data_IF_150870662741
#
_entry.id   IF_150870662741
#
_cell.length_a   1.000
_cell.length_b   1.000
_cell.length_c   1.000
_cell.angle_alpha   90.00
_cell.angle_beta   90.00
_cell.angle_gamma   90.00
#
_symmetry.space_group_name_H-M   'P 1'
#
loop_
_entity.id
_entity.type
_entity.pdbx_description
1 polymer ?
#
# COMPACT_ATOMS: atom_id res chain seq x y z
N UNK A 1 54.75 81.07 43.18
CA UNK A 1 54.89 81.25 41.78
C UNK A 1 54.84 80.28 40.70
N UNK A 2 54.52 79.30 41.15
CA UNK A 2 55.13 78.12 40.01
C UNK A 2 54.24 77.45 39.71
N UNK A 3 52.69 77.47 40.53
CA UNK A 3 51.34 76.42 40.73
C UNK A 3 50.36 76.55 39.28
N UNK A 4 50.47 77.93 39.40
CA UNK A 4 49.40 78.16 37.88
C UNK A 4 49.64 78.36 36.77
N UNK A 5 50.97 78.01 36.09
CA UNK A 5 50.88 77.87 34.28
C UNK A 5 50.45 76.49 34.45
N UNK A 6 50.22 75.40 35.23
CA UNK A 6 49.97 74.02 34.50
C UNK A 6 48.44 74.28 34.01
N UNK A 7 47.66 75.15 34.97
CA UNK A 7 45.95 74.80 34.65
C UNK A 7 45.61 75.42 33.44
N UNK A 8 46.80 75.99 32.56
CA UNK A 8 46.26 76.25 31.32
C UNK A 8 46.95 75.61 30.27
N UNK A 9 47.82 74.74 30.58
CA UNK A 9 47.44 73.39 29.88
C UNK A 9 46.72 72.10 29.81
N UNK A 10 46.64 72.13 31.08
CA UNK A 10 45.51 70.79 31.26
C UNK A 10 44.07 71.32 30.51
N UNK A 11 43.85 72.80 31.05
CA UNK A 11 42.39 73.29 30.27
C UNK A 11 42.46 73.11 28.86
N UNK A 12 43.62 73.67 28.01
CA UNK A 12 43.68 72.84 26.58
C UNK A 12 44.16 71.78 26.45
N UNK A 13 44.38 70.45 27.06
CA UNK A 13 44.32 69.36 26.74
C UNK A 13 43.12 68.93 26.54
N UNK A 14 42.42 69.05 27.82
CA UNK A 14 40.69 69.05 28.22
C UNK A 14 40.40 69.51 26.45
N UNK A 15 40.11 70.68 26.50
CA UNK A 15 39.46 71.48 25.26
C UNK A 15 40.07 70.68 23.85
N UNK A 16 41.13 69.84 23.80
CA UNK A 16 41.73 69.47 22.89
C UNK A 16 41.35 67.88 22.35
N UNK A 17 40.80 67.33 23.72
CA UNK A 17 41.12 65.77 23.68
C UNK A 17 39.19 65.65 23.77
N UNK A 18 38.42 66.87 24.64
CA UNK A 18 36.89 66.54 24.80
C UNK A 18 36.01 66.56 23.63
N UNK A 19 36.34 66.99 22.60
CA UNK A 19 35.39 67.09 21.73
C UNK A 19 34.95 65.50 20.68
N UNK A 20 35.85 64.42 21.05
CA UNK A 20 35.48 63.63 20.64
C UNK A 20 34.90 62.07 21.57
N UNK A 21 34.83 62.22 22.77
CA UNK A 21 34.78 61.22 23.74
C UNK A 21 33.42 61.00 24.18
N UNK A 22 32.01 62.21 23.98
CA UNK A 22 31.13 61.80 23.89
C UNK A 22 30.32 61.46 22.74
N UNK A 23 30.62 61.84 21.49
CA UNK A 23 30.03 60.76 20.16
C UNK A 23 31.03 59.48 20.44
N UNK A 24 32.22 58.93 20.47
CA UNK A 24 32.17 57.69 20.92
C UNK A 24 31.68 56.97 21.84
N UNK A 25 30.93 57.69 22.84
CA UNK A 25 30.36 56.82 23.88
C UNK A 25 29.44 56.18 23.56
N UNK A 26 28.61 57.41 23.10
CA UNK A 26 27.27 57.21 22.19
C UNK A 26 27.81 55.90 20.95
N UNK A 27 28.47 55.88 19.86
CA UNK A 27 28.44 54.75 19.24
C UNK A 27 28.95 53.18 20.03
N UNK A 28 29.43 53.66 21.07
CA UNK A 28 29.77 52.42 21.71
C UNK A 28 28.16 51.85 22.29
N UNK A 29 27.52 52.58 23.10
CA UNK A 29 26.05 52.45 23.72
C UNK A 29 25.34 51.59 22.58
N UNK A 30 25.25 52.49 21.42
CA UNK A 30 24.61 52.12 20.51
C UNK A 30 24.94 50.67 19.58
N UNK A 31 25.84 50.45 19.67
CA UNK A 31 26.49 48.97 19.13
C UNK A 31 26.30 48.49 20.23
N UNK A 32 26.65 48.42 21.84
CA UNK A 32 25.84 47.09 22.69
C UNK A 32 24.13 46.97 22.63
N UNK A 33 23.94 48.21 22.74
CA UNK A 33 22.12 48.08 22.38
C UNK A 33 21.94 47.28 21.02
N UNK A 34 22.54 47.39 20.02
CA UNK A 34 22.23 46.69 18.83
C UNK A 34 22.55 45.11 19.07
N UNK A 35 23.68 44.91 19.39
CA UNK A 35 24.37 43.44 19.88
C UNK A 35 23.19 43.16 21.03
N UNK A 36 22.77 43.29 22.02
CA UNK A 36 21.91 42.69 22.83
C UNK A 36 20.47 42.83 22.13
N UNK A 37 20.10 43.28 21.48
CA UNK A 37 18.97 43.56 21.00
C UNK A 37 19.08 42.76 19.75
N UNK A 38 19.78 42.25 18.69
CA UNK A 38 20.14 41.18 18.15
C UNK A 38 20.27 39.60 18.51
N UNK A 39 20.96 39.79 20.06
CA UNK A 39 20.66 38.01 21.01
C UNK A 39 19.76 38.21 21.42
N UNK A 40 19.13 38.80 22.11
CA UNK A 40 17.46 39.16 22.65
C UNK A 40 16.39 38.37 21.29
N UNK A 41 16.37 38.98 19.93
CA UNK A 41 16.30 38.71 18.82
C UNK A 41 16.21 37.04 18.37
N UNK A 42 17.22 36.91 18.44
CA UNK A 42 17.80 35.39 18.34
C UNK A 42 17.41 34.24 19.57
N UNK A 43 17.34 34.59 20.62
CA UNK A 43 16.34 33.99 21.75
C UNK A 43 15.57 33.29 21.83
N UNK A 44 14.45 34.76 21.22
CA UNK A 44 12.83 34.72 21.35
C UNK A 44 12.93 33.58 20.01
N UNK A 45 13.47 33.83 18.70
CA UNK A 45 13.14 33.14 17.33
C UNK A 45 13.38 32.01 17.55
N UNK A 46 14.81 31.58 18.63
CA UNK A 46 14.89 29.93 19.28
C UNK A 46 13.28 29.60 19.90
N UNK A 47 13.12 30.37 20.88
CA UNK A 47 12.17 29.82 21.45
C UNK A 47 10.87 29.81 21.01
N UNK A 48 10.78 30.32 20.10
CA UNK A 48 9.28 30.73 19.40
C UNK A 48 9.38 29.36 18.53
N UNK A 49 10.79 28.82 17.54
CA UNK A 49 10.65 27.23 16.82
C UNK A 49 10.70 26.60 17.67
N UNK A 50 11.31 26.09 18.95
CA UNK A 50 11.62 25.53 19.70
C UNK A 50 9.85 24.93 20.50
N UNK A 51 8.82 25.97 20.73
CA UNK A 51 7.62 25.96 21.10
C UNK A 51 6.94 24.99 19.92
N UNK A 52 6.92 25.83 18.45
CA UNK A 52 6.32 25.25 17.63
C UNK A 52 6.63 24.02 17.43
N UNK A 53 7.83 23.38 17.41
CA UNK A 53 8.04 21.74 17.34
C UNK A 53 7.52 21.29 18.63
N UNK A 54 7.00 21.71 19.54
CA UNK A 54 7.34 21.04 20.94
C UNK A 54 5.59 21.08 20.82
N UNK A 55 4.47 21.79 20.05
CA UNK A 55 3.20 21.62 19.62
C UNK A 55 2.76 20.58 18.98
N UNK A 56 3.85 20.34 17.70
CA UNK A 56 3.99 19.26 16.80
C UNK A 56 3.43 18.07 17.72
N UNK A 57 4.89 18.10 18.28
CA UNK A 57 4.80 16.90 19.12
C UNK A 57 3.85 16.52 20.05
N UNK A 58 2.92 17.57 20.23
CA UNK A 58 2.44 16.85 21.71
C UNK A 58 0.96 16.93 20.65
N UNK A 59 0.63 17.48 19.35
CA UNK A 59 -0.35 16.86 18.51
C UNK A 59 -0.20 15.34 17.77
N UNK A 60 0.97 15.15 17.64
CA UNK A 60 1.65 13.93 17.21
C UNK A 60 1.12 12.61 18.29
N UNK A 61 1.73 13.14 19.67
CA UNK A 61 1.67 12.11 20.82
C UNK A 61 -0.08 12.03 20.55
N UNK A 62 -0.91 12.92 20.56
CA UNK A 62 -2.56 13.45 20.36
C UNK A 62 -3.15 11.66 19.50
N UNK A 63 -2.24 12.40 18.20
CA UNK A 63 -2.96 11.51 17.44
C UNK A 63 -2.61 9.99 17.61
N UNK A 64 -1.08 9.64 18.01
CA UNK A 64 -0.91 8.14 18.24
C UNK A 64 -2.19 7.46 19.23
N UNK A 65 -2.01 8.60 20.40
CA UNK A 65 -3.24 7.70 21.44
C UNK A 65 -4.67 8.02 21.06
N UNK A 66 -5.32 8.49 20.44
CA UNK A 66 -6.03 8.35 19.32
C UNK A 66 -6.89 7.36 18.75
N UNK A 67 -5.70 6.52 17.95
CA UNK A 67 -5.25 5.60 17.62
C UNK A 67 -5.22 4.29 18.22
N UNK A 68 -4.74 4.28 19.42
CA UNK A 68 -4.36 3.19 19.82
C UNK A 68 -5.66 2.83 21.22
N UNK A 69 -6.50 4.39 21.58
CA UNK A 69 -7.41 4.16 22.03
C UNK A 69 -9.22 3.57 21.06
N UNK A 70 -8.85 3.69 19.63
CA UNK A 70 -9.97 3.30 18.61
C UNK A 70 -9.16 1.63 18.59
N UNK A 71 -8.13 1.44 18.17
CA UNK A 71 -7.88 -0.17 17.61
C UNK A 71 -7.91 -1.47 19.36
N UNK A 72 -7.56 -0.70 20.19
CA UNK A 72 -7.46 -1.58 21.44
C UNK A 72 -8.77 -1.48 22.59
N UNK A 73 -9.30 -0.30 22.23
CA UNK A 73 -10.31 -0.02 23.59
C UNK A 73 -11.53 0.12 22.62
N UNK A 74 -11.78 0.08 21.18
CA UNK A 74 -13.21 0.42 20.76
C UNK A 74 -13.85 2.03 20.74
N UNK A 75 -12.98 2.34 21.46
CA UNK A 75 -13.83 4.28 21.88
C UNK A 75 -13.52 4.93 20.55
N UNK A 76 -14.38 5.26 20.26
CA UNK A 76 -14.80 6.34 18.70
C UNK A 76 -14.07 7.92 19.18
N UNK A 77 -12.86 8.34 19.11
CA UNK A 77 -12.39 9.23 19.78
C UNK A 77 -12.58 10.45 18.54
N UNK A 78 -13.04 11.19 19.01
CA UNK A 78 -12.79 12.26 18.04
C UNK A 78 -12.10 12.84 17.36
N UNK A 79 -12.23 12.83 15.97
CA UNK A 79 -11.37 13.03 14.69
C UNK A 79 -10.86 12.24 14.49
N UNK A 80 -10.76 10.70 14.79
CA UNK A 80 -10.84 9.21 14.03
C UNK A 80 -11.81 8.79 12.94
N UNK A 81 -11.06 8.71 11.59
CA UNK A 81 -12.40 8.16 10.94
C UNK A 81 -11.60 6.99 10.63
N UNK A 82 -11.86 5.81 10.24
CA UNK A 82 -11.86 4.49 9.40
C UNK A 82 -12.30 4.70 7.92
N UNK A 83 -11.46 4.31 6.86
CA UNK A 83 -11.69 4.25 5.36
C UNK A 83 -11.96 2.82 5.36
N UNK A 84 -13.45 2.01 5.56
CA UNK A 84 -14.06 1.33 4.79
C UNK A 84 -13.82 0.60 3.48
N UNK A 85 -13.08 1.25 2.22
CA UNK A 85 -13.08 0.96 1.18
C UNK A 85 -11.77 -0.08 0.99
N UNK A 86 -10.79 -0.10 2.12
CA UNK A 86 -9.38 -0.26 1.82
C UNK A 86 -9.38 -1.53 2.61
N UNK A 87 -8.74 -2.85 2.12
CA UNK A 87 -8.34 -3.97 2.36
C UNK A 87 -7.57 -4.01 3.99
N UNK A 88 -6.61 -3.00 3.86
CA UNK A 88 -5.52 -3.05 4.86
C UNK A 88 -6.78 -1.62 5.47
N UNK A 89 -6.70 -1.27 6.90
CA UNK A 89 -6.89 -0.62 7.78
C UNK A 89 -6.66 0.94 8.10
N UNK A 90 -7.24 1.75 6.62
CA UNK A 90 -6.87 3.04 6.93
C UNK A 90 -7.21 3.96 7.60
N UNK A 91 -6.53 4.52 8.79
CA UNK A 91 -7.16 5.43 9.76
C UNK A 91 -6.53 7.02 9.42
N UNK A 92 -7.82 8.07 9.16
CA UNK A 92 -7.41 9.16 9.10
C UNK A 92 -7.71 9.89 10.34
N UNK A 93 -6.87 10.49 10.91
CA UNK A 93 -6.88 11.19 12.26
C UNK A 93 -6.60 12.43 12.25
N UNK A 94 -7.33 13.58 12.77
CA UNK A 94 -6.94 15.04 13.27
C UNK A 94 -6.98 14.94 14.60
N UNK A 95 -6.04 15.81 15.16
CA UNK A 95 -6.09 15.95 16.14
C UNK A 95 -5.71 17.85 16.28
N UNK A 96 -6.53 18.55 17.11
CA UNK A 96 -6.88 19.78 17.51
C UNK A 96 -6.32 20.56 18.37
N UNK A 97 -5.52 21.98 18.60
CA UNK A 97 -5.31 22.71 19.67
C UNK A 97 -6.08 23.71 19.36
N UNK A 98 -6.12 25.22 20.44
CA UNK A 98 -6.82 26.48 20.02
C UNK A 98 -6.10 27.27 18.81
N UNK A 99 -5.06 26.56 18.34
CA UNK A 99 -4.39 27.66 17.72
C UNK A 99 -3.83 26.61 15.73
N UNK A 100 -3.75 25.01 16.42
CA UNK A 100 -2.88 24.72 15.00
C UNK A 100 -3.71 23.15 15.17
N UNK A 101 -3.80 22.54 13.92
CA UNK A 101 -4.26 21.49 13.74
C UNK A 101 -3.15 20.24 12.98
N UNK A 102 -3.12 19.20 13.36
CA UNK A 102 -1.99 17.98 12.43
C UNK A 102 -2.86 17.11 12.12
N UNK A 103 -3.06 16.76 11.01
CA UNK A 103 -4.00 15.55 9.93
C UNK A 103 -2.87 13.95 9.60
N UNK A 104 -3.27 13.16 9.71
CA UNK A 104 -2.43 11.92 9.50
C UNK A 104 -3.19 10.86 9.09
N UNK A 105 -2.87 10.12 7.88
CA UNK A 105 -3.27 8.90 7.28
C UNK A 105 -1.91 7.92 7.79
N UNK A 106 -2.51 6.78 8.39
CA UNK A 106 -1.95 6.00 9.02
C UNK A 106 -2.97 4.29 7.94
N UNK A 107 -2.27 3.71 7.39
CA UNK A 107 -2.05 2.32 6.73
C UNK A 107 -1.26 1.10 7.69
N UNK A 108 -2.06 0.44 8.21
CA UNK A 108 -2.17 -0.96 9.13
C UNK A 108 -2.66 -2.04 8.31
N UNK A 109 -1.29 -3.04 8.67
CA UNK A 109 -1.59 -4.12 8.61
C UNK A 109 -1.26 -5.90 9.57
N UNK A 110 -0.81 -6.78 9.30
CA UNK A 110 -1.15 -7.58 10.47
C UNK A 110 0.10 -8.46 10.46
N UNK A 111 0.69 -9.01 11.21
CA UNK A 111 1.50 -9.67 11.07
C UNK A 111 0.80 -11.24 10.34
N UNK A 112 1.35 -11.91 9.53
CA UNK A 112 0.79 -13.32 8.50
C UNK A 112 0.54 -14.29 9.83
N UNK A 113 0.05 -15.17 10.11
CA UNK A 113 -0.24 -16.05 10.92
C UNK A 113 0.82 -17.07 10.54
N UNK A 114 1.25 -17.73 11.60
CA UNK A 114 2.57 -19.12 11.83
C UNK A 114 2.67 -19.85 10.21
N UNK A 115 1.53 -20.09 9.75
CA UNK A 115 1.31 -20.70 8.83
C UNK A 115 2.03 -20.73 7.36
N UNK A 116 2.44 -19.28 7.00
CA UNK A 116 2.93 -18.31 6.32
C UNK A 116 4.47 -18.44 6.54
N UNK A 117 5.11 -19.16 6.95
CA UNK A 117 6.72 -19.71 7.75
C UNK A 117 6.90 -20.65 6.72
N UNK A 118 5.67 -21.23 6.35
CA UNK A 118 6.37 -22.11 5.17
C UNK A 118 5.85 -22.09 3.70
N UNK A 119 6.51 -22.12 2.99
CA UNK A 119 6.71 -21.92 1.36
C UNK A 119 5.75 -22.30 0.66
N UNK A 120 5.26 -23.57 0.75
CA UNK A 120 4.24 -23.84 0.05
C UNK A 120 3.12 -24.55 0.99
N UNK A 121 2.17 -24.33 0.96
CA UNK A 121 1.10 -25.00 1.57
C UNK A 121 0.17 -25.49 0.47
N UNK A 122 -0.52 -26.60 0.98
CA UNK A 122 -1.17 -27.07 0.00
C UNK A 122 -2.63 -27.48 0.61
N UNK A 123 -3.55 -27.55 0.71
CA UNK A 123 -5.02 -27.51 1.80
C UNK A 123 -5.88 -28.73 1.03
N UNK A 124 -5.56 -29.28 -0.26
CA UNK A 124 -6.50 -30.25 -0.82
C UNK A 124 -6.35 -31.52 -0.28
N UNK A 125 -7.35 -32.13 0.46
CA UNK A 125 -7.91 -33.47 1.47
C UNK A 125 -6.72 -34.35 0.10
N UNK A 126 -6.35 -35.10 0.64
CA UNK A 126 -5.48 -36.62 0.45
C UNK A 126 -4.63 -36.11 -1.15
N UNK A 127 -3.74 -35.26 -0.39
CA UNK A 127 -2.96 -34.31 -1.66
C UNK A 127 -2.37 -35.44 -2.22
N UNK A 128 -1.45 -35.22 -3.35
CA UNK A 128 -0.85 -36.12 -4.23
C UNK A 128 -0.02 -35.79 -5.22
N UNK A 129 1.04 -35.15 -4.81
CA UNK A 129 2.19 -34.00 -5.68
C UNK A 129 3.17 -34.67 -6.51
N UNK A 130 3.35 -34.46 -7.72
CA UNK A 130 4.44 -34.84 -8.04
C UNK A 130 5.61 -33.87 -9.03
N UNK A 131 6.85 -33.54 -8.89
CA UNK A 131 8.05 -32.73 -8.94
C UNK A 131 8.46 -33.29 -9.91
N UNK A 132 8.74 -32.41 -10.72
CA UNK A 132 9.66 -32.36 -12.12
C UNK A 132 10.01 -31.03 -12.62
N UNK A 133 10.74 -30.65 -13.57
CA UNK A 133 11.60 -30.25 -14.45
C UNK A 133 12.80 -29.34 -12.79
N UNK A 134 12.78 -27.82 -13.22
CA UNK A 134 13.82 -27.26 -12.37
C UNK A 134 13.09 -26.86 -11.31
N UNK A 135 12.33 -27.17 -10.56
CA UNK A 135 11.37 -26.75 -9.08
C UNK A 135 12.63 -26.97 -8.00
N UNK A 136 12.54 -25.60 -7.25
CA UNK A 136 13.16 -25.64 -6.26
C UNK A 136 12.15 -24.71 -5.49
N UNK A 137 12.25 -25.21 -4.08
CA UNK A 137 11.56 -24.87 -2.50
C UNK A 137 12.57 -24.64 -1.80
N UNK A 138 12.94 -23.31 -0.94
CA UNK A 138 13.66 -22.99 -0.21
C UNK A 138 12.31 -22.66 1.17
N UNK A 139 12.35 -23.47 2.49
CA UNK A 139 11.79 -23.68 3.26
C UNK A 139 10.70 -24.81 2.93
N UNK A 140 9.71 -24.74 4.12
CA UNK A 140 8.74 -25.79 4.30
C UNK A 140 7.45 -26.47 3.45
N UNK A 141 7.03 -27.57 3.07
CA UNK A 141 5.62 -27.49 2.27
C UNK A 141 4.90 -28.22 3.48
N UNK A 142 3.81 -27.72 4.03
CA UNK A 142 2.61 -27.62 4.34
C UNK A 142 1.73 -28.76 3.47
N UNK A 143 1.31 -29.84 3.93
CA UNK A 143 0.29 -30.64 3.03
C UNK A 143 -0.33 -31.55 3.80
N UNK A 144 -2.03 -31.86 3.29
CA UNK A 144 -2.82 -32.61 3.89
C UNK A 144 -2.26 -34.00 4.14
N UNK A 145 -1.25 -34.48 3.55
CA UNK A 145 -0.40 -35.96 3.52
C UNK A 145 0.52 -35.89 2.83
N UNK A 146 1.78 -36.72 3.26
CA UNK A 146 3.08 -36.49 2.89
C UNK A 146 2.99 -37.56 1.63
N UNK A 147 2.49 -37.69 0.11
CA UNK A 147 2.71 -38.01 -0.87
C UNK A 147 3.30 -37.08 -2.10
N UNK A 148 4.55 -36.60 -1.62
CA UNK A 148 4.72 -36.17 -3.26
C UNK A 148 6.29 -37.07 -4.02
N UNK A 149 6.19 -37.00 -4.77
CA UNK A 149 6.92 -37.84 -5.82
C UNK A 149 7.64 -37.74 -7.10
N UNK A 150 8.93 -37.99 -7.44
CA UNK A 150 9.01 -37.21 -8.83
C UNK A 150 8.48 -38.17 -10.04
N UNK A 151 8.40 -37.11 -11.05
CA UNK A 151 7.44 -37.83 -12.32
C UNK A 151 8.60 -37.04 -13.31
N UNK A 152 8.04 -37.25 -14.42
CA UNK A 152 8.05 -36.81 -15.68
C UNK A 152 7.05 -36.25 -16.28
N UNK A 153 7.51 -34.94 -17.43
CA UNK A 153 6.22 -34.84 -18.57
C UNK A 153 7.40 -34.97 -19.61
N UNK A 154 6.51 -35.14 -21.10
CA UNK A 154 7.65 -35.09 -21.85
C UNK A 154 7.76 -34.04 -22.49
N UNK A 155 9.14 -33.40 -23.00
CA UNK A 155 10.02 -32.29 -23.29
C UNK A 155 10.30 -31.58 -21.70
N UNK A 156 10.34 -32.10 -20.46
CA UNK A 156 10.47 -31.09 -19.32
C UNK A 156 11.61 -32.16 -18.68
N UNK A 157 12.23 -31.72 -18.20
CA UNK A 157 13.90 -32.64 -17.04
C UNK A 157 12.82 -33.05 -16.40
N UNK A 158 13.57 -34.38 -16.06
CA UNK A 158 13.04 -35.17 -14.95
C UNK A 158 12.91 -34.33 -13.92
N UNK A 159 12.57 -34.63 -12.93
CA UNK A 159 12.27 -33.67 -11.67
C UNK A 159 13.66 -34.12 -10.79
N UNK A 160 14.35 -32.94 -10.33
CA UNK A 160 15.63 -32.96 -9.41
C UNK A 160 15.40 -33.40 -7.70
N UNK A 161 16.29 -34.32 -7.68
CA UNK A 161 16.44 -34.40 -6.02
C UNK A 161 16.30 -33.91 -4.90
N UNK A 162 17.04 -32.50 -5.45
CA UNK A 162 17.59 -31.70 -4.77
C UNK A 162 16.13 -30.06 -4.77
N UNK A 163 15.02 -30.45 -5.08
CA UNK A 163 14.13 -29.42 -5.23
C UNK A 163 13.58 -28.80 -4.43
N UNK A 164 14.13 -29.46 -2.91
CA UNK A 164 13.18 -29.26 -1.49
C UNK A 164 14.61 -28.74 -0.90
N UNK A 165 14.79 -27.65 -0.27
CA UNK A 165 15.30 -27.05 1.10
C UNK A 165 14.55 -26.80 2.22
N UNK A 166 14.38 -28.23 3.21
CA UNK A 166 13.38 -27.58 4.05
C UNK A 166 12.47 -28.86 4.26
N UNK A 167 11.72 -29.49 4.61
CA UNK A 167 11.00 -30.45 4.94
C UNK A 167 9.55 -30.31 4.51
N UNK A 168 9.12 -31.52 4.18
CA UNK A 168 7.48 -31.87 3.80
C UNK A 168 6.85 -32.53 5.41
N UNK A 169 5.86 -31.36 5.74
CA UNK A 169 5.39 -31.17 6.92
C UNK A 169 3.90 -31.62 6.97
N UNK A 170 3.12 -32.99 7.70
CA UNK A 170 2.13 -33.10 7.41
C UNK A 170 1.06 -32.59 8.53
N UNK A 171 0.01 -32.22 7.85
CA UNK A 171 -1.05 -32.04 9.21
C UNK A 171 -2.62 -32.58 8.39
N UNK A 172 -3.12 -33.40 9.68
CA UNK A 172 -4.37 -33.88 8.90
C UNK A 172 -5.45 -33.26 8.74
N UNK A 173 -5.76 -31.48 8.59
CA UNK A 173 -7.06 -31.04 8.74
C UNK A 173 -6.24 -29.56 8.65
N UNK A 174 -6.10 -28.66 7.40
CA UNK A 174 -5.64 -27.52 7.15
C UNK A 174 -7.01 -26.54 6.77
N UNK A 175 -7.32 -25.61 7.69
CA UNK A 175 -8.57 -24.86 6.85
C UNK A 175 -7.99 -23.86 5.93
N UNK A 176 -8.49 -23.76 4.50
CA UNK A 176 -8.74 -23.32 3.68
C UNK A 176 -8.84 -21.93 3.53
N UNK A 177 -10.17 -21.24 4.70
CA UNK A 177 -10.47 -20.49 5.03
C UNK A 177 -9.89 -19.36 6.00
N UNK A 178 -8.81 -18.82 5.59
CA UNK A 178 -7.96 -17.60 6.44
C UNK A 178 -8.65 -16.52 6.41
N UNK A 179 -9.44 -15.86 5.39
CA UNK A 179 -9.89 -14.16 5.45
C UNK A 179 -11.47 -14.48 6.03
N UNK A 180 -12.07 -13.55 6.26
CA UNK A 180 -12.59 -13.04 6.52
C UNK A 180 -13.71 -12.42 5.42
N UNK A 181 -14.38 -13.33 5.29
CA UNK A 181 -15.54 -13.48 4.05
C UNK A 181 -16.18 -11.93 4.18
N UNK A 182 -16.84 -11.79 5.29
CA UNK A 182 -17.41 -10.11 5.01
C UNK A 182 -16.19 -9.45 4.86
N UNK A 183 -15.32 -9.27 5.08
CA UNK A 183 -14.61 -8.14 5.06
C UNK A 183 -14.29 -8.10 3.21
N UNK A 184 -14.06 -9.19 2.66
CA UNK A 184 -13.82 -9.23 1.01
C UNK A 184 -15.12 -9.61 0.40
N UNK A 185 -16.29 -10.05 0.70
CA UNK A 185 -17.35 -9.38 -0.35
C UNK A 185 -17.35 -7.96 -0.30
N UNK A 186 -17.63 -8.03 -1.90
CA UNK A 186 -18.18 -6.76 -2.36
C UNK A 186 -19.15 -6.17 -1.52
N UNK A 187 -18.95 -5.55 -0.56
CA UNK A 187 -19.79 -4.54 0.36
C UNK A 187 -20.51 -3.58 -0.34
N UNK A 188 -21.64 -3.63 -1.35
CA UNK A 188 -22.30 -2.13 -1.92
C UNK A 188 -21.88 -1.04 -1.74
N UNK A 189 -21.34 -0.39 -2.59
CA UNK A 189 -20.38 1.03 -2.30
C UNK A 189 -21.96 1.55 -1.88
N UNK A 190 -23.21 1.43 -2.11
CA UNK A 190 -24.30 1.81 -1.84
C UNK A 190 -24.20 2.88 -1.05
N UNK A 191 -24.07 2.87 0.31
CA UNK A 191 -24.14 3.52 1.82
C UNK A 191 -23.18 4.46 2.02
N UNK A 192 -22.14 4.88 1.21
CA UNK A 192 -21.34 5.69 2.20
C UNK A 192 -21.06 7.31 1.54
N UNK A 193 -21.93 7.70 0.46
CA UNK A 193 -21.75 8.74 -0.02
C UNK A 193 -22.61 9.91 -0.07
N UNK A 194 -22.55 10.42 0.89
CA UNK A 194 -23.27 11.44 1.36
C UNK A 194 -22.36 12.97 1.02
N UNK A 195 -23.08 13.44 -0.02
CA UNK A 195 -22.32 14.67 -0.64
C UNK A 195 -21.78 14.62 -2.24
N UNK A 196 -22.15 13.43 -2.56
CA UNK A 196 -21.60 12.95 -4.11
C UNK A 196 -21.99 14.22 -5.10
N UNK A 197 -21.48 14.40 -5.98
CA UNK A 197 -22.19 15.18 -7.32
C UNK A 197 -22.45 13.52 -8.05
N UNK A 198 -23.80 13.81 -8.24
CA UNK A 198 -24.34 12.92 -9.22
C UNK A 198 -24.04 13.25 -10.87
N UNK A 199 -23.39 12.86 -11.65
CA UNK A 199 -24.04 13.39 -12.90
C UNK A 199 -24.60 12.37 -14.16
N UNK A 200 -25.63 12.37 -14.17
CA UNK A 200 -26.50 11.33 -15.35
C UNK A 200 -26.44 11.94 -16.44
N UNK A 201 -25.00 11.27 -16.92
CA UNK A 201 -24.55 11.82 -18.39
C UNK A 201 -24.23 10.55 -18.86
N UNK A 202 -25.26 10.56 -19.87
CA UNK A 202 -24.50 9.18 -21.49
C UNK A 202 -23.13 9.40 -22.37
N UNK A 203 -22.70 11.10 -22.06
CA UNK A 203 -21.35 11.40 -22.52
C UNK A 203 -20.20 11.21 -21.55
N UNK A 204 -19.40 10.11 -21.83
CA UNK A 204 -18.15 10.08 -21.12
C UNK A 204 -17.03 11.28 -20.44
N UNK A 205 -17.10 11.08 -19.08
CA UNK A 205 -16.64 12.39 -18.97
C UNK A 205 -15.07 11.96 -18.32
N UNK A 206 -14.37 13.60 -19.20
CA UNK A 206 -12.97 13.56 -19.35
C UNK A 206 -12.61 14.45 -18.31
N UNK A 207 -11.64 14.41 -17.37
CA UNK A 207 -10.80 15.15 -16.31
C UNK A 207 -9.17 15.78 -17.16
N UNK A 208 -9.36 16.85 -17.88
CA UNK A 208 -8.13 16.93 -18.38
C UNK A 208 -7.58 18.74 -17.27
N UNK A 209 -6.36 18.79 -17.52
CA UNK A 209 -5.95 19.12 -16.56
C UNK A 209 -5.94 21.15 -17.18
N UNK A 210 -6.26 21.35 -15.88
CA UNK A 210 -6.58 23.02 -15.07
C UNK A 210 -8.33 22.86 -15.14
N UNK A 211 -9.28 21.59 -14.85
CA UNK A 211 -10.30 21.51 -14.80
C UNK A 211 -10.01 21.90 -13.00
N UNK A 212 -11.03 21.83 -12.34
CA UNK A 212 -11.47 21.71 -10.77
C UNK A 212 -12.57 20.40 -10.90
N UNK A 213 -11.39 19.70 -10.50
CA UNK A 213 -11.81 18.16 -9.88
C UNK A 213 -12.34 18.11 -8.45
N UNK A 214 -13.78 17.44 -8.77
CA UNK A 214 -14.39 17.70 -7.73
C UNK A 214 -13.73 16.06 -6.69
N UNK A 215 -13.77 16.44 -5.45
CA UNK A 215 -13.07 14.90 -4.24
C UNK A 215 -14.36 14.16 -4.22
N UNK A 216 -15.37 14.18 -4.87
CA UNK A 216 -16.40 13.06 -4.51
C UNK A 216 -17.19 13.01 -6.07
N UNK A 217 -17.35 11.79 -7.04
CA UNK A 217 -18.28 12.14 -8.00
C UNK A 217 -18.49 10.67 -8.37
N UNK A 218 -20.16 10.35 -8.47
CA UNK A 218 -20.81 9.59 -9.15
C UNK A 218 -21.28 9.53 -10.20
N UNK A 219 -20.59 9.02 -11.88
CA UNK A 219 -21.17 9.17 -12.68
C UNK A 219 -22.21 7.65 -13.68
N UNK A 220 -22.92 7.85 -14.32
CA UNK A 220 -23.91 6.88 -14.97
C UNK A 220 -23.17 6.30 -16.31
N UNK A 221 -21.92 6.80 -16.76
CA UNK A 221 -21.32 6.75 -17.86
C UNK A 221 -19.47 6.71 -17.59
N UNK A 222 -19.05 6.27 -18.13
CA UNK A 222 -17.74 5.95 -18.15
C UNK A 222 -16.57 7.52 -18.17
N UNK A 223 -15.76 6.84 -17.07
CA UNK A 223 -14.79 8.50 -16.80
C UNK A 223 -13.58 7.97 -17.17
N UNK A 224 -12.85 9.05 -17.95
CA UNK A 224 -11.37 9.08 -18.44
C UNK A 224 -10.71 10.33 -17.44
N UNK A 225 -9.51 9.45 -17.05
CA UNK A 225 -8.46 10.28 -16.56
C UNK A 225 -7.44 10.45 -17.01
N UNK A 226 -7.25 11.65 -18.26
CA UNK A 226 -6.54 12.30 -19.37
C UNK A 226 -5.21 12.70 -19.12
N UNK A 227 -5.14 13.39 -18.20
CA UNK A 227 -3.82 14.24 -18.01
C UNK A 227 -3.77 15.38 -16.58
N UNK A 228 -4.14 14.64 -15.45
CA UNK A 228 -3.84 15.26 -14.49
C UNK A 228 -2.78 14.56 -13.87
N UNK A 229 -1.27 15.12 -13.52
CA UNK A 229 -0.86 14.88 -12.20
C UNK A 229 -1.93 15.65 -11.25
N UNK A 230 -2.78 14.45 -10.29
CA UNK A 230 -2.68 15.03 -8.88
C UNK A 230 -1.64 15.23 -8.09
N UNK A 231 -1.05 15.83 -7.94
CA UNK A 231 0.18 16.01 -7.64
C UNK A 231 0.21 17.33 -6.07
N UNK A 232 -1.00 17.50 -5.63
CA UNK A 232 -1.21 18.00 -4.56
C UNK A 232 -1.25 17.45 -3.42
N UNK A 233 -0.29 18.03 -2.54
CA UNK A 233 0.29 17.64 -1.27
C UNK A 233 -0.45 17.47 -0.14
N UNK A 234 -1.57 17.73 -0.30
CA UNK A 234 -2.87 17.98 0.87
C UNK A 234 -3.30 16.48 1.12
N UNK A 235 -3.47 16.01 2.08
CA UNK A 235 -4.16 14.50 2.62
C UNK A 235 -5.40 14.31 1.99
N UNK A 236 -6.14 14.88 0.91
CA UNK A 236 -7.26 14.70 0.60
C UNK A 236 -7.40 13.44 -0.58
N UNK A 237 -8.57 12.71 -0.12
CA UNK A 237 -9.30 11.66 -0.02
C UNK A 237 -10.52 11.98 -1.81
N UNK A 238 -9.97 11.28 -2.64
CA UNK A 238 -10.54 11.69 -3.89
C UNK A 238 -11.17 10.48 -4.27
N UNK A 239 -12.63 10.09 -4.41
CA UNK A 239 -13.41 9.10 -4.96
C UNK A 239 -14.17 9.35 -6.25
N UNK A 240 -14.16 8.46 -7.00
CA UNK A 240 -14.23 8.24 -8.35
C UNK A 240 -15.65 6.98 -8.64
N UNK A 241 -16.76 6.88 -8.51
CA UNK A 241 -17.80 5.94 -9.18
C UNK A 241 -18.74 6.13 -10.33
N UNK A 242 -18.25 5.16 -11.02
CA UNK A 242 -18.70 4.96 -12.73
C UNK A 242 -20.03 4.07 -12.88
N UNK A 243 -21.09 4.15 -13.37
CA UNK A 243 -21.70 2.57 -13.80
C UNK A 243 -21.21 2.02 -14.81
N UNK A 244 -20.27 2.69 -15.55
CA UNK A 244 -19.10 2.21 -16.74
C UNK A 244 -18.01 2.13 -16.44
N UNK A 245 -16.88 2.47 -17.49
CA UNK A 245 -15.71 2.05 -17.59
C UNK A 245 -14.40 3.34 -16.86
N UNK A 246 -13.90 2.75 -16.11
CA UNK A 246 -12.76 4.05 -15.49
C UNK A 246 -11.30 4.13 -16.48
N UNK A 247 -11.44 4.61 -17.21
CA UNK A 247 -9.97 4.60 -17.89
C UNK A 247 -9.06 5.82 -17.41
N UNK A 248 -7.80 4.84 -17.07
CA UNK A 248 -6.48 6.04 -16.69
C UNK A 248 -5.90 5.67 -17.93
N UNK A 249 -5.84 7.18 -18.44
CA UNK A 249 -4.72 7.38 -19.57
C UNK A 249 -3.37 6.95 -19.70
N UNK A 250 -2.60 6.86 -20.74
CA UNK A 250 -1.09 6.84 -21.17
C UNK A 250 -0.53 7.80 -20.06
N UNK A 251 0.44 7.79 -19.60
CA UNK A 251 1.94 9.09 -18.67
C UNK A 251 0.94 9.33 -16.89
N UNK A 252 -0.44 8.93 -16.86
CA UNK A 252 -1.09 9.41 -15.72
C UNK A 252 -0.48 9.20 -14.55
N UNK A 253 0.15 9.95 -13.82
CA UNK A 253 0.56 10.16 -12.27
C UNK A 253 0.21 10.64 -11.18
N UNK A 254 0.19 10.10 -10.50
CA UNK A 254 -0.50 10.34 -8.76
C UNK A 254 0.28 10.20 -7.58
N UNK A 255 -0.11 10.96 -6.52
CA UNK A 255 0.29 10.54 -5.26
C UNK A 255 -0.64 10.71 -4.60
N UNK A 256 -2.04 11.24 -4.74
CA UNK A 256 -3.19 11.44 -4.28
C UNK A 256 -3.85 10.32 -3.53
N UNK A 257 -4.59 10.10 -2.73
CA UNK A 257 -5.49 8.96 -1.89
C UNK A 257 -6.31 8.82 -3.10
N UNK A 258 -6.56 8.07 -3.87
CA UNK A 258 -8.17 7.79 -4.91
C UNK A 258 -8.81 6.42 -4.46
N UNK A 259 -9.89 6.67 -4.70
CA UNK A 259 -10.82 5.63 -4.42
C UNK A 259 -11.59 5.26 -5.68
N UNK A 260 -11.36 4.65 -6.34
CA UNK A 260 -12.23 4.20 -7.94
C UNK A 260 -12.75 3.02 -8.34
N UNK A 261 -14.39 3.51 -8.29
CA UNK A 261 -15.11 2.18 -7.93
C UNK A 261 -15.94 2.15 -9.86
N UNK A 262 -15.70 0.81 -10.44
CA UNK A 262 -16.59 0.45 -11.35
C UNK A 262 -17.47 -0.34 -11.64
N UNK A 263 -18.82 -0.04 -11.77
CA UNK A 263 -19.88 -1.28 -12.14
C UNK A 263 -19.03 -2.16 -13.56
N UNK A 264 -18.20 -1.44 -14.42
CA UNK A 264 -17.58 -2.35 -15.57
C UNK A 264 -16.20 -2.77 -15.43
N UNK A 265 -15.35 -2.39 -16.10
CA UNK A 265 -14.13 -2.19 -15.74
C UNK A 265 -13.32 -0.89 -15.50
N UNK A 266 -11.59 -1.07 -15.27
CA UNK A 266 -10.78 -0.27 -15.22
C UNK A 266 -9.72 -0.64 -15.78
N UNK A 267 -9.51 0.57 -16.74
CA UNK A 267 -8.28 0.07 -17.94
C UNK A 267 -7.06 1.29 -17.55
N UNK A 268 -6.12 0.87 -16.49
CA UNK A 268 -4.87 1.72 -16.89
C UNK A 268 -3.88 1.67 -17.95
N UNK A 269 -3.89 2.43 -18.59
CA UNK A 269 -2.67 2.89 -20.06
C UNK A 269 -1.49 2.85 -19.66
N UNK A 270 -1.29 2.46 -20.59
CA UNK A 270 0.79 2.60 -20.19
C UNK A 270 1.65 3.39 -19.49
N UNK A 271 2.65 3.46 -19.26
CA UNK A 271 3.09 4.33 -18.38
C UNK A 271 3.11 5.50 -17.60
N UNK A 272 2.26 4.60 -16.39
CA UNK A 272 1.48 5.27 -15.31
C UNK A 272 2.41 5.40 -14.13
N UNK A 273 2.47 6.26 -13.28
CA UNK A 273 3.02 6.19 -12.18
C UNK A 273 1.87 6.50 -11.25
N UNK A 274 1.51 5.22 -9.89
CA UNK A 274 0.01 5.39 -9.42
C UNK A 274 0.62 5.39 -7.92
N UNK A 275 -0.43 5.87 -7.42
CA UNK A 275 0.15 5.85 -5.74
C UNK A 275 -0.83 6.18 -4.69
N UNK A 276 -1.13 5.30 -3.43
CA UNK A 276 -2.04 5.62 -3.15
C UNK A 276 -3.66 5.07 -3.74
N UNK A 277 -3.72 4.13 -4.58
CA UNK A 277 -4.58 3.84 -5.12
C UNK A 277 -5.45 2.50 -4.50
N UNK A 278 -6.92 2.79 -4.42
CA UNK A 278 -8.32 1.36 -4.40
C UNK A 278 -8.75 1.66 -5.45
N UNK A 279 -8.67 0.60 -6.12
CA UNK A 279 -9.35 0.30 -7.37
C UNK A 279 -10.15 -0.86 -7.33
N UNK A 280 -11.67 -0.79 -7.72
CA UNK A 280 -12.55 -1.62 -7.45
C UNK A 280 -13.43 -2.14 -8.80
N UNK A 281 -13.54 -3.05 -9.36
CA UNK A 281 -13.97 -3.45 -10.78
C UNK A 281 -14.98 -5.08 -10.22
N UNK A 282 -16.20 -4.37 -10.99
CA UNK A 282 -16.82 -5.38 -10.98
C UNK A 282 -16.87 -6.92 -12.09
N UNK A 283 -15.98 -6.03 -13.34
CA UNK A 283 -15.94 -7.58 -14.33
C UNK A 283 -14.17 -7.61 -13.96
N UNK A 284 -13.61 -6.24 -14.48
CA UNK A 284 -12.31 -6.47 -14.54
C UNK A 284 -11.50 -5.33 -14.37
N UNK A 285 -10.23 -5.29 -14.35
CA UNK A 285 -9.01 -4.40 -14.21
C UNK A 285 -8.12 -5.19 -15.01
N UNK A 286 -7.08 -4.14 -16.18
CA UNK A 286 -6.51 -3.99 -17.04
C UNK A 286 -5.40 -2.98 -16.72
N UNK A 287 -4.18 -3.69 -16.40
CA UNK A 287 -3.17 -2.83 -16.09
C UNK A 287 -2.36 -3.13 -17.10
N UNK A 288 -1.53 -1.72 -18.27
CA UNK A 288 -0.95 -1.97 -19.57
C UNK A 288 0.51 -1.93 -18.61
N UNK A 289 1.65 -2.04 -19.80
CA UNK A 289 2.80 -1.89 -19.74
C UNK A 289 3.33 -0.98 -19.10
N UNK A 290 4.55 -1.23 -18.52
CA UNK A 290 5.32 0.02 -17.94
C UNK A 290 4.99 0.84 -16.70
N UNK A 291 4.61 0.72 -15.91
CA UNK A 291 3.46 1.04 -14.68
C UNK A 291 4.24 0.75 -13.80
N UNK A 292 4.19 1.76 -13.00
CA UNK A 292 4.67 1.83 -11.10
C UNK A 292 3.84 1.98 -10.44
N UNK A 293 3.55 1.35 -9.49
CA UNK A 293 2.19 1.35 -7.99
C UNK A 293 3.18 1.27 -7.21
N UNK A 294 2.35 2.21 -5.99
CA UNK A 294 2.98 2.47 -4.73
C UNK A 294 1.57 2.51 -4.15
N UNK A 295 1.82 1.56 -2.84
CA UNK A 295 0.71 1.14 -1.92
C UNK A 295 -0.64 1.21 -2.17
N UNK A 296 -1.28 0.73 -3.28
CA UNK A 296 -1.89 0.44 -4.24
C UNK A 296 -3.09 -1.22 -3.41
N UNK A 297 -4.28 -0.70 -4.13
CA UNK A 297 -5.19 -2.38 -3.67
C UNK A 297 -6.04 -2.58 -5.01
N UNK A 298 -5.85 -3.24 -5.94
CA UNK A 298 -6.59 -3.68 -6.77
C UNK A 298 -7.56 -5.29 -6.08
N UNK A 299 -8.90 -4.41 -7.03
CA UNK A 299 -9.63 -5.88 -6.83
C UNK A 299 -10.82 -5.57 -7.83
N UNK A 300 -11.05 -7.12 -8.30
CA UNK A 300 -11.98 -7.29 -9.22
C UNK A 300 -12.68 -8.56 -8.70
N UNK A 301 -14.37 -8.81 -9.52
CA UNK A 301 -14.62 -10.00 -9.01
C UNK A 301 -14.91 -10.81 -10.11
N UNK A 302 -14.07 -10.77 -11.01
CA UNK A 302 -13.98 -12.26 -12.39
C UNK A 302 -12.63 -11.85 -13.31
N UNK A 303 -11.72 -10.32 -13.09
CA UNK A 303 -10.33 -10.47 -13.57
C UNK A 303 -9.51 -9.86 -13.97
N UNK A 304 -8.68 -9.71 -13.14
CA UNK A 304 -7.01 -9.07 -13.17
C UNK A 304 -6.18 -9.38 -14.21
N UNK A 305 -5.94 -8.42 -15.02
CA UNK A 305 -4.43 -8.89 -15.93
C UNK A 305 -3.42 -7.33 -16.01
N UNK A 306 -2.04 -7.75 -15.09
CA UNK A 306 -1.15 -6.96 -15.43
C UNK A 306 0.02 -7.82 -16.08
N UNK A 307 0.64 -6.70 -17.08
CA UNK A 307 1.43 -6.63 -17.92
C UNK A 307 2.72 -5.66 -17.21
N UNK A 308 3.76 -5.91 -17.93
CA UNK A 308 5.11 -5.51 -17.47
C UNK A 308 5.09 -4.26 -16.59
N UNK A 309 4.90 -4.92 -15.44
CA UNK A 309 3.95 -3.66 -14.04
C UNK A 309 5.59 -3.77 -13.09
N UNK A 310 4.90 -2.67 -12.68
CA UNK A 310 6.21 -2.93 -10.61
C UNK A 310 4.97 -2.25 -9.83
N UNK A 311 4.76 -3.60 -8.64
CA UNK A 311 3.74 -3.36 -7.63
C UNK A 311 4.46 -2.97 -6.47
N UNK A 312 5.06 -1.93 -6.20
CA UNK A 312 5.79 -1.80 -4.61
C UNK A 312 4.89 -1.82 -3.61
N UNK A 313 5.01 -2.40 -2.36
CA UNK A 313 5.01 -3.06 -1.10
C UNK A 313 4.58 -1.03 -0.39
N UNK A 314 3.06 -1.06 0.35
CA UNK A 314 2.37 -2.73 0.19
C UNK A 314 1.37 -2.42 -0.52
N UNK A 315 1.44 -3.47 -1.57
CA UNK A 315 0.56 -4.17 -2.68
C UNK A 315 -0.28 -4.94 -2.54
N UNK A 316 -1.71 -5.01 -2.86
CA UNK A 316 -2.73 -5.98 -2.14
C UNK A 316 -3.85 -5.84 -3.41
N UNK A 317 -3.84 -7.30 -4.33
CA UNK A 317 -4.22 -7.67 -5.31
C UNK A 317 -5.26 -8.85 -5.00
N UNK A 318 -6.64 -8.61 -5.18
CA UNK A 318 -7.55 -9.38 -4.32
C UNK A 318 -8.26 -9.84 -5.41
N UNK A 319 -8.91 -11.01 -5.97
CA UNK A 319 -9.94 -11.71 -6.78
C UNK A 319 -10.78 -12.59 -6.22
N UNK A 320 -12.45 -12.13 -5.72
CA UNK A 320 -14.05 -12.33 -5.63
C UNK A 320 -14.22 -13.05 -6.35
N UNK A 321 -14.26 -14.34 -6.37
CA UNK A 321 -14.99 -15.43 -7.40
C UNK A 321 -16.30 -15.81 -6.80
N UNK A 322 -17.40 -14.85 -7.01
CA UNK A 322 -18.70 -15.96 -6.75
C UNK A 322 -19.53 -16.71 -8.10
N UNK A 323 -19.20 -18.32 -7.13
CA UNK A 323 -19.15 -19.55 -8.57
C UNK A 323 -20.71 -19.41 -8.71
N UNK A 324 -21.68 -18.68 -7.54
CA UNK A 324 -23.15 -18.82 -8.01
C UNK A 324 -22.98 -18.20 -9.84
N UNK A 325 -22.74 -17.63 -9.97
CA UNK A 325 -22.35 -17.00 -11.54
C UNK A 325 -21.51 -17.64 -11.82
N UNK A 326 -21.54 -18.47 -13.35
CA UNK A 326 -21.23 -19.65 -14.14
C UNK A 326 -20.44 -18.99 -14.89
N UNK A 327 -20.47 -17.76 -15.22
CA UNK A 327 -19.37 -17.24 -15.73
C UNK A 327 -18.57 -16.63 -15.08
N UNK A 328 -18.33 -16.77 -14.07
CA UNK A 328 -16.96 -16.34 -12.92
C UNK A 328 -16.12 -17.78 -13.10
N UNK A 329 -17.04 -18.46 -13.30
CA UNK A 329 -16.04 -20.45 -13.09
C UNK A 329 -14.48 -20.11 -13.59
N UNK A 330 -14.82 -19.80 -13.99
CA UNK A 330 -12.93 -19.08 -14.89
C UNK A 330 -12.31 -17.89 -14.94
N UNK A 331 -12.54 -17.11 -13.65
CA UNK A 331 -11.90 -16.05 -12.72
C UNK A 331 -10.28 -15.90 -12.42
N UNK A 332 -9.80 -15.03 -13.01
CA UNK A 332 -8.17 -15.15 -12.79
C UNK A 332 -7.37 -13.71 -13.17
N UNK A 333 -6.31 -13.82 -12.01
CA UNK A 333 -5.24 -12.85 -11.34
C UNK A 333 -4.21 -13.56 -12.74
N UNK A 334 -4.17 -12.86 -13.77
CA UNK A 334 -2.97 -12.76 -14.39
C UNK A 334 -1.39 -12.02 -14.41
N UNK A 335 -0.29 -12.36 -13.65
CA UNK A 335 0.74 -11.59 -13.71
C UNK A 335 1.51 -11.85 -14.77
N UNK A 336 1.59 -10.85 -15.78
CA UNK A 336 2.75 -11.33 -16.85
C UNK A 336 3.69 -10.35 -17.23
N UNK A 337 5.24 -10.75 -16.81
CA UNK A 337 6.62 -9.83 -17.05
C UNK A 337 6.11 -8.69 -16.08
N UNK A 338 5.88 -9.17 -14.82
CA UNK A 338 5.51 -8.24 -13.46
C UNK A 338 6.44 -8.18 -12.31
N UNK A 339 6.55 -7.51 -11.96
CA UNK A 339 7.03 -7.78 -10.16
C UNK A 339 5.92 -7.18 -9.33
N UNK A 340 5.49 -7.75 -8.39
CA UNK A 340 4.97 -7.60 -7.12
C UNK A 340 5.30 -7.63 -5.78
N UNK A 341 5.36 -6.62 -5.06
CA UNK A 341 5.73 -6.63 -3.90
C UNK A 341 4.48 -6.86 -2.96
N UNK A 342 4.01 -7.25 -2.48
CA UNK A 342 2.50 -7.38 -1.43
C UNK A 342 1.68 -8.80 -1.69
N UNK A 343 0.26 -8.96 -1.84
CA UNK A 343 0.06 -10.10 -1.71
C UNK A 343 -1.44 -9.67 -2.90
N UNK A 344 -1.01 -11.19 -3.54
CA UNK A 344 -2.35 -11.95 -4.43
C UNK A 344 -2.83 -12.91 -3.63
N UNK A 345 -4.38 -12.18 -3.49
CA UNK A 345 -5.29 -13.20 -2.90
C UNK A 345 -6.66 -13.69 -3.77
N UNK A 346 -6.80 -14.77 -4.03
CA UNK A 346 -8.11 -15.52 -4.32
C UNK A 346 -8.95 -15.68 -3.29
N UNK A 347 -9.95 -15.54 -3.27
CA UNK A 347 -11.21 -15.68 -2.43
C UNK A 347 -12.37 -16.23 -3.40
N UNK A 348 -13.10 -17.49 -3.00
CA UNK A 348 -14.25 -17.72 -3.59
C UNK A 348 -15.21 -18.00 -2.75
N UNK A 349 -16.84 -18.07 -3.05
CA UNK A 349 -17.77 -18.24 -2.43
C UNK A 349 -18.22 -19.94 -2.07
N UNK A 350 -17.46 -20.50 -2.86
CA UNK A 350 -17.02 -22.04 -2.24
C UNK A 350 -15.67 -22.55 -3.20
N UNK A 351 -15.35 -23.67 -2.40
CA UNK A 351 -13.63 -23.63 -2.15
C UNK A 351 -13.56 -25.14 -2.81
N UNK A 352 -12.41 -25.01 -3.63
CA UNK A 352 -12.18 -26.94 -4.24
C UNK A 352 -13.35 -27.70 -4.92
N UNK A 353 -14.43 -26.50 -5.74
CA UNK A 353 -15.22 -27.05 -6.86
C UNK A 353 -14.40 -27.83 -8.03
N UNK A 354 -14.71 -28.79 -8.53
CA UNK A 354 -13.70 -29.21 -9.51
C UNK A 354 -13.79 -28.65 -10.56
N UNK A 355 -15.38 -28.11 -10.89
CA UNK A 355 -15.93 -27.02 -12.05
C UNK A 355 -15.14 -25.72 -12.13
N UNK A 356 -15.07 -25.11 -10.73
CA UNK A 356 -14.44 -24.17 -10.87
C UNK A 356 -12.82 -23.92 -10.82
N UNK A 357 -12.22 -23.16 -12.49
CA UNK A 357 -10.82 -23.07 -12.80
C UNK A 357 -10.02 -21.45 -12.88
N UNK A 358 -11.28 -21.48 -11.23
CA UNK A 358 -10.51 -19.60 -11.45
C UNK A 358 -9.44 -19.95 -10.56
N UNK A 359 -8.20 -19.48 -10.53
CA UNK A 359 -6.77 -19.29 -10.79
C UNK A 359 -5.92 -18.20 -10.43
N UNK A 360 -5.03 -18.20 -10.15
CA UNK A 360 -3.71 -16.88 -9.93
C UNK A 360 -2.57 -17.37 -10.93
N UNK A 361 -2.60 -17.29 -11.69
CA UNK A 361 -1.71 -17.16 -12.63
C UNK A 361 -0.53 -16.25 -12.91
N UNK A 362 0.86 -16.98 -12.58
CA UNK A 362 2.11 -16.18 -12.45
C UNK A 362 2.92 -16.50 -13.62
N UNK A 363 3.04 -16.14 -14.84
CA UNK A 363 4.10 -16.36 -15.70
C UNK A 363 5.32 -16.52 -15.09
N UNK A 364 6.42 -17.09 -16.00
CA UNK A 364 8.16 -17.20 -16.15
C UNK A 364 8.93 -16.19 -15.95
N UNK A 365 8.32 -15.01 -16.30
CA UNK A 365 9.09 -13.73 -15.99
C UNK A 365 8.92 -12.85 -15.01
N UNK A 366 7.39 -13.55 -14.03
CA UNK A 366 7.12 -12.40 -13.16
C UNK A 366 7.93 -12.94 -12.35
N UNK A 367 7.84 -12.17 -10.52
CA UNK A 367 8.16 -11.82 -9.78
C UNK A 367 7.27 -11.33 -8.32
N UNK A 368 7.16 -12.32 -7.82
CA UNK A 368 6.22 -12.39 -6.62
C UNK A 368 6.87 -12.09 -4.97
N UNK A 369 7.45 -10.87 -4.40
CA UNK A 369 7.82 -10.78 -2.88
C UNK A 369 6.62 -10.61 -2.15
N UNK A 370 6.26 -11.71 -1.21
CA UNK A 370 4.72 -11.51 -0.55
C UNK A 370 4.17 -12.80 -0.27
N UNK A 371 2.84 -12.95 -0.35
CA UNK A 371 2.16 -14.18 -0.03
C UNK A 371 1.44 -14.42 -1.10
N UNK A 372 1.27 -15.61 -1.83
CA UNK A 372 0.05 -15.42 -2.59
C UNK A 372 -0.98 -16.68 -1.92
N UNK A 373 -2.36 -16.41 -1.91
CA UNK A 373 -2.93 -17.03 -1.03
C UNK A 373 -4.45 -17.27 -2.58
N UNK A 374 -4.83 -18.68 -2.27
CA UNK A 374 -5.57 -18.71 -3.45
C UNK A 374 -6.45 -19.75 -2.91
N UNK A 375 -7.73 -19.60 -2.77
CA UNK A 375 -9.01 -20.76 -2.30
C UNK A 375 -8.92 -21.83 -3.40
N UNK A 376 -8.74 -21.41 -4.25
CA UNK A 376 -8.89 -22.79 -5.42
C UNK A 376 -7.28 -22.74 -6.24
N UNK A 377 -7.21 -22.84 -7.54
CA UNK A 377 -5.75 -23.19 -8.10
C UNK A 377 -4.63 -22.03 -8.16
N UNK A 378 -3.55 -22.63 -8.38
CA UNK A 378 -2.31 -21.55 -8.92
C UNK A 378 -1.74 -22.18 -9.54
N UNK A 379 -0.84 -21.67 -11.29
CA UNK A 379 -0.62 -22.03 -11.73
C UNK A 379 1.02 -20.90 -11.67
N UNK A 380 2.06 -21.26 -11.00
CA UNK A 380 2.70 -20.82 -11.07
C UNK A 380 4.23 -21.00 -11.63
N UNK A 381 4.48 -20.27 -12.94
CA UNK A 381 5.71 -20.17 -13.60
C UNK A 381 6.99 -19.51 -13.46
N UNK A 382 6.48 -18.16 -12.68
CA UNK A 382 7.48 -17.20 -12.35
C UNK A 382 8.14 -17.72 -10.81
N UNK A 383 8.78 -16.42 -10.19
CA UNK A 383 9.43 -16.89 -8.90
C UNK A 383 9.15 -16.34 -7.44
N UNK A 384 8.55 -17.14 -6.42
CA UNK A 384 8.12 -16.92 -5.58
C UNK A 384 9.20 -16.20 -4.43
N UNK A 385 9.20 -15.21 -3.64
CA UNK A 385 10.49 -14.58 -2.94
C UNK A 385 9.04 -14.42 -1.20
N UNK A 386 8.45 -15.71 -0.43
CA UNK A 386 7.58 -15.80 0.25
C UNK A 386 6.81 -16.73 0.12
N UNK A 387 5.24 -17.05 0.31
CA UNK A 387 4.83 -18.11 0.59
C UNK A 387 3.25 -18.10 -0.66
N UNK A 388 3.11 -19.62 -0.72
CA UNK A 388 1.94 -20.02 -1.82
C UNK A 388 1.29 -20.87 -0.65
N UNK A 389 0.00 -20.45 -0.78
CA UNK A 389 -1.22 -20.83 0.21
C UNK A 389 -2.10 -20.94 -1.03
N UNK A 390 -2.25 -22.56 -1.20
CA UNK A 390 -3.76 -22.77 -2.37
C UNK A 390 -4.34 -24.09 -2.04
N UNK A 391 -5.52 -24.00 -2.71
CA UNK A 391 -5.98 -25.51 -2.35
C UNK A 391 -5.69 -26.24 -3.53
N UNK A 392 -5.35 -25.88 -4.52
CA UNK A 392 -4.71 -26.59 -5.99
C UNK A 392 -3.08 -26.27 -6.66
N UNK A 393 -2.15 -26.78 -6.97
CA UNK A 393 -1.35 -26.57 -8.56
C UNK A 393 -1.93 -26.89 -9.39
N UNK A 394 -1.91 -26.50 -10.87
CA UNK A 394 -2.25 -26.69 -11.59
C UNK A 394 -1.21 -26.22 -12.99
N UNK A 395 -0.95 -27.26 -14.07
CA UNK A 395 0.27 -27.06 -14.80
C UNK A 395 -0.33 -26.87 -16.15
N UNK A 396 -0.50 -25.90 -17.24
CA UNK A 396 -1.85 -26.36 -18.27
C UNK A 396 -0.44 -26.19 -19.53
N UNK A 397 0.00 -27.25 -20.34
CA UNK A 397 1.07 -27.06 -21.16
C UNK A 397 -0.33 -27.64 -22.56
N UNK A 398 -0.02 -27.29 -23.73
CA UNK A 398 -0.60 -27.79 -24.87
C UNK A 398 -1.80 -28.42 -25.13
N UNK A 399 -3.12 -28.13 -24.21
CA UNK A 399 -4.47 -28.03 -24.10
C UNK A 399 -4.44 -29.48 -22.99
N UNK A 400 -2.99 -29.77 -22.31
CA UNK A 400 -2.82 -30.92 -21.22
C UNK A 400 -3.23 -30.47 -20.27
N UNK A 401 -3.92 -30.30 -19.08
CA UNK A 401 -3.91 -29.97 -17.57
C UNK A 401 -3.63 -31.15 -16.60
N UNK A 402 -2.55 -30.45 -15.52
CA UNK A 402 -1.94 -31.51 -14.73
C UNK A 402 -2.22 -30.56 -13.57
N UNK A 403 -3.01 -31.77 -12.74
CA UNK A 403 -2.89 -31.37 -11.45
C UNK A 403 -2.21 -31.64 -10.21
N UNK A 404 -2.31 -30.45 -9.40
CA UNK A 404 -0.52 -30.99 -8.63
C UNK A 404 0.69 -31.51 -8.86
N UNK A 405 0.67 -30.72 -10.33
CA UNK A 405 2.52 -30.96 -10.73
C UNK A 405 3.60 -30.12 -10.16
N UNK A 406 4.29 -29.90 -9.76
CA UNK A 406 4.73 -28.81 -9.34
C UNK A 406 6.00 -28.75 -10.47
N UNK A 407 5.59 -27.67 -11.52
CA UNK A 407 6.50 -28.00 -12.91
C UNK A 407 7.19 -26.93 -13.04
N UNK A 408 8.74 -26.71 -12.61
CA UNK A 408 9.62 -25.55 -13.14
C UNK A 408 9.27 -24.49 -11.36
N UNK A 409 8.61 -24.85 -10.39
CA UNK A 409 8.41 -24.18 -9.00
C UNK A 409 9.37 -23.38 -8.80
N UNK A 410 9.27 -22.46 -8.60
CA UNK A 410 10.62 -21.68 -7.80
C UNK A 410 9.96 -21.01 -6.71
N UNK A 411 10.00 -20.97 -5.73
CA UNK A 411 9.48 -20.74 -4.00
C UNK A 411 10.93 -20.28 -3.42
N UNK A 412 11.07 -19.12 -2.50
CA UNK A 412 12.27 -18.96 -1.35
C UNK A 412 10.85 -18.19 -0.37
N UNK A 413 11.35 -18.91 0.44
CA UNK A 413 10.57 -18.09 1.89
C UNK A 413 11.43 -17.66 2.87
N UNK A 414 12.50 -17.98 2.49
CA UNK A 414 13.69 -17.18 2.91
C UNK A 414 14.10 -15.56 2.59
N UNK A 415 13.62 -15.38 1.72
CA UNK A 415 13.89 -13.76 1.17
C UNK A 415 12.78 -13.33 1.29
N UNK A 416 11.79 -13.82 1.98
CA UNK A 416 11.00 -12.76 2.97
C UNK A 416 10.92 -12.21 4.00
N UNK A 417 10.38 -10.49 4.09
CA UNK A 417 11.15 -10.30 5.27
C UNK A 417 10.34 -10.24 6.52
N UNK A 418 11.19 -10.81 7.55
CA UNK A 418 10.38 -11.05 8.74
C UNK A 418 9.75 -9.87 9.20
N UNK A 419 9.69 -9.12 8.74
CA UNK A 419 8.44 -7.62 9.20
C UNK A 419 7.45 -7.49 7.71
N UNK A 420 7.63 -8.50 7.14
CA UNK A 420 6.22 -8.28 5.86
C UNK A 420 5.24 -8.04 6.63
N UNK A 421 3.91 -7.24 6.28
CA UNK A 421 2.84 -7.23 7.01
C UNK A 421 1.97 -7.57 5.65
N UNK A 422 0.40 -8.26 6.18
CA UNK A 422 -0.36 -8.81 5.40
C UNK A 422 -1.62 -7.93 5.69
N UNK A 423 -2.69 -7.36 4.54
CA UNK A 423 -3.91 -7.01 4.85
C UNK A 423 -4.47 -7.97 6.01
N UNK A 424 -5.40 -6.60 6.26
CA UNK A 424 -6.51 -6.85 7.83
C UNK A 424 -7.67 -7.77 7.41
N UNK A 425 -7.35 -8.10 6.26
CA UNK A 425 -8.77 -8.89 6.36
C UNK A 425 -8.50 -10.57 6.41
N UNK A 426 -7.06 -11.01 6.79
CA UNK A 426 -7.03 -11.98 7.15
C UNK A 426 -7.62 -12.20 8.94
N UNK A 427 -8.10 -13.42 9.12
CA UNK A 427 -8.52 -13.69 10.39
C UNK A 427 -6.88 -13.59 11.40
N UNK A 428 -6.75 -13.32 12.12
CA UNK A 428 -5.69 -14.08 13.06
C UNK A 428 -6.39 -12.79 14.27
N UNK A 429 -5.66 -13.28 15.76
CA UNK A 429 -5.39 -12.32 17.05
C UNK A 429 -5.05 -10.97 16.47
N UNK A 430 -5.41 -9.66 16.16
CA UNK A 430 -5.70 -8.90 15.94
C UNK A 430 -4.60 -8.18 16.53
N UNK A 431 -3.28 -8.15 15.99
CA UNK A 431 -2.41 -6.67 16.65
C UNK A 431 -1.77 -6.18 15.09
N UNK A 432 -2.59 -5.00 15.63
CA UNK A 432 -2.45 -4.53 13.88
C UNK A 432 -0.87 -3.49 14.25
N UNK A 433 -0.41 -3.56 13.00
CA UNK A 433 1.59 -2.74 12.56
C UNK A 433 1.16 -1.46 11.71
N UNK A 434 1.49 -0.89 11.62
CA UNK A 434 1.96 0.65 10.64
C UNK A 434 3.00 -0.01 9.92
N UNK A 435 2.45 -0.03 8.65
CA UNK A 435 2.71 -0.43 6.85
C UNK A 435 3.43 1.02 6.71
N UNK A 436 2.66 2.39 6.72
CA UNK A 436 3.26 3.69 6.48
C UNK A 436 1.98 4.71 7.42
N UNK A 437 2.47 5.88 7.30
CA UNK A 437 2.15 7.07 7.80
C UNK A 437 2.25 8.42 7.43
N UNK A 438 1.74 9.25 6.24
CA UNK A 438 0.99 10.24 6.12
C UNK A 438 1.17 11.19 7.15
N UNK A 439 1.81 12.50 6.88
CA UNK A 439 1.67 13.86 7.79
C UNK A 439 1.40 15.09 6.78
N UNK A 440 0.02 15.54 7.57
CA UNK A 440 -0.11 16.83 6.79
C UNK A 440 0.27 18.17 7.95
#
# INVERSE_FOLDING_TARGET
>A
MKVFENKKEVLQLIKSNSGYSLPTVLIIVFLIITILYGFTSILYFRNKVSIHYLKKLELKTKIFQYIDEYLYAGIDSNGVSKNEYSHNLKMEVEAKNLKDSLKNITIFGIKPPNIFENALIITRPNFRGTVTGNTKIEGNILVTKKRIKLGNIYGINSGSVDYLRGEILEEDSLSMRMIDFDLVNPISVENYLVDEIKINSTKRIVFDKGKQIPEKLKVSSDIELSSTTLLESNLRNFYYESDGKIIIKKGFQSNSFVHLVSNDSIIIEENSNISNFVMKAKKSIIINSNSIFKNVEVFSENRIVIKDSQFNYPSTIILFSDIQDSSKLNSRIEINNSTVNGSLILVSTIIGLPINESKIFIDESSKVHGIVYSENNCEIRGEIFGSVFTYNLVYEEDGNKYLNWLVNLKIDRTKLDANFLIPTIFKNDLEYFVINSFWE
#
